data_IF_236213649484
#
_entry.id   IF_236213649484
#
_cell.length_a   1.000
_cell.length_b   1.000
_cell.length_c   1.000
_cell.angle_alpha   90.00
_cell.angle_beta   90.00
_cell.angle_gamma   90.00
#
_symmetry.space_group_name_H-M   'P 1'
#
loop_
_entity.id
_entity.type
_entity.pdbx_description
1 polymer ?
#
# COMPACT_ATOMS: atom_id res chain seq x y z
N UNK A 1 39.45 -34.22 -55.69
CA UNK A 1 38.29 -34.49 -55.20
C UNK A 1 38.37 -33.44 -54.02
N UNK A 2 37.53 -32.59 -54.18
CA UNK A 2 37.00 -31.38 -53.52
C UNK A 2 36.01 -32.07 -52.32
N UNK A 3 36.84 -31.89 -50.86
CA UNK A 3 35.43 -31.87 -49.89
C UNK A 3 34.89 -30.70 -49.69
N UNK A 4 33.29 -30.73 -49.74
CA UNK A 4 32.67 -29.89 -49.58
C UNK A 4 32.44 -30.18 -47.68
N UNK A 5 32.89 -29.21 -46.94
CA UNK A 5 32.18 -29.64 -45.63
C UNK A 5 31.09 -28.21 -45.15
N UNK A 6 29.76 -29.15 -45.03
CA UNK A 6 28.51 -28.32 -45.22
C UNK A 6 28.76 -28.24 -43.67
N UNK A 7 28.94 -26.63 -43.26
CA UNK A 7 28.61 -26.27 -41.66
C UNK A 7 27.26 -25.89 -41.60
N UNK A 8 26.79 -26.66 -40.79
CA UNK A 8 25.71 -26.51 -40.13
C UNK A 8 25.40 -25.47 -39.14
N UNK A 9 24.61 -24.19 -39.42
CA UNK A 9 24.40 -23.66 -38.32
C UNK A 9 23.15 -24.14 -37.79
N UNK A 10 23.39 -23.68 -36.39
CA UNK A 10 22.43 -23.97 -35.50
C UNK A 10 21.40 -22.89 -35.36
N UNK A 11 20.13 -22.76 -35.22
CA UNK A 11 19.85 -21.61 -34.48
C UNK A 11 19.46 -21.67 -33.71
N UNK A 12 19.68 -21.25 -32.80
CA UNK A 12 19.74 -21.36 -31.29
C UNK A 12 18.24 -20.24 -31.06
N UNK A 13 17.10 -20.54 -31.48
CA UNK A 13 16.09 -19.61 -30.84
C UNK A 13 16.22 -19.42 -29.47
N UNK A 14 15.99 -18.13 -29.14
CA UNK A 14 15.80 -17.70 -27.44
C UNK A 14 14.52 -18.80 -26.88
N UNK A 15 14.60 -19.33 -26.04
CA UNK A 15 13.38 -19.80 -25.26
C UNK A 15 12.54 -18.27 -24.81
N UNK A 16 11.86 -17.52 -25.15
CA UNK A 16 11.64 -16.40 -24.60
C UNK A 16 11.16 -17.17 -23.10
N UNK A 17 11.59 -16.77 -21.98
CA UNK A 17 11.27 -17.01 -20.83
C UNK A 17 9.60 -16.46 -20.54
N UNK A 18 9.16 -17.07 -19.97
CA UNK A 18 7.65 -16.62 -19.65
C UNK A 18 7.90 -15.41 -18.88
N UNK A 19 7.43 -14.40 -19.16
CA UNK A 19 7.00 -13.26 -18.10
C UNK A 19 7.01 -14.15 -16.74
N UNK A 20 7.11 -13.38 -15.54
CA UNK A 20 6.97 -13.12 -14.41
C UNK A 20 5.42 -12.47 -14.18
N UNK A 21 4.51 -13.29 -13.74
CA UNK A 21 3.14 -13.52 -13.13
C UNK A 21 3.06 -12.69 -11.82
N UNK A 22 2.85 -11.44 -11.14
CA UNK A 22 2.40 -11.24 -9.95
C UNK A 22 0.85 -11.04 -9.72
N UNK A 23 0.71 -11.70 -8.61
CA UNK A 23 -0.41 -10.78 -8.12
C UNK A 23 -0.20 -10.01 -6.90
N UNK A 24 -0.78 -8.47 -7.42
CA UNK A 24 -0.30 -7.57 -5.73
C UNK A 24 -2.18 -7.26 -5.51
N UNK A 25 -1.75 -7.24 -4.12
CA UNK A 25 -3.08 -7.14 -3.48
C UNK A 25 -3.49 -5.58 -3.25
N UNK A 26 -2.66 -4.89 -3.20
CA UNK A 26 -2.71 -3.59 -3.83
C UNK A 26 -2.27 -2.74 -4.31
N UNK A 27 -2.58 -1.59 -5.14
CA UNK A 27 -1.86 -0.19 -6.16
C UNK A 27 -0.78 -0.27 -5.58
N UNK A 28 -0.30 0.13 -4.57
CA UNK A 28 1.18 0.72 -4.16
C UNK A 28 2.04 -1.11 -4.25
N UNK A 29 1.89 -1.88 -4.26
CA UNK A 29 2.46 -3.19 -4.74
C UNK A 29 2.60 -3.40 -5.92
N UNK A 30 1.62 -2.79 -6.65
CA UNK A 30 1.93 -3.50 -7.89
C UNK A 30 2.44 -2.78 -8.51
N UNK A 31 2.73 -1.03 -8.49
CA UNK A 31 4.01 -0.07 -8.39
C UNK A 31 5.04 -0.36 -8.21
N UNK A 32 5.15 -0.45 -7.51
CA UNK A 32 6.42 -1.34 -6.27
C UNK A 32 7.16 -2.09 -7.30
N UNK A 33 6.69 -3.43 -7.31
CA UNK A 33 6.78 -4.43 -8.64
C UNK A 33 7.22 -3.81 -10.11
N UNK A 34 6.29 -3.32 -10.70
CA UNK A 34 6.88 -2.77 -12.07
C UNK A 34 7.83 -1.44 -11.87
N UNK A 35 7.97 -0.63 -10.78
CA UNK A 35 9.62 -0.12 -10.82
C UNK A 35 11.09 -1.30 -10.92
N UNK A 36 10.64 -1.90 -9.98
CA UNK A 36 11.78 -3.38 -9.72
C UNK A 36 12.12 -3.92 -11.09
N UNK A 37 10.73 -4.71 -11.56
CA UNK A 37 10.55 -5.71 -12.63
C UNK A 37 10.99 -5.31 -14.30
N UNK A 38 10.56 -4.02 -14.41
CA UNK A 38 10.08 -3.60 -15.77
C UNK A 38 8.26 -3.72 -16.18
N UNK A 39 8.27 -3.72 -17.13
CA UNK A 39 6.56 -3.61 -17.88
C UNK A 39 6.85 -4.86 -18.72
N UNK A 40 7.80 -6.02 -18.84
CA UNK A 40 7.58 -7.33 -19.03
C UNK A 40 7.34 -7.99 -18.01
N UNK A 41 6.78 -7.48 -17.32
CA UNK A 41 5.87 -8.51 -16.20
C UNK A 41 4.01 -8.54 -16.66
N UNK A 42 3.89 -9.51 -16.02
CA UNK A 42 1.90 -9.73 -15.91
C UNK A 42 1.32 -9.32 -14.68
N UNK A 43 1.18 -8.16 -14.54
CA UNK A 43 0.89 -7.75 -13.09
C UNK A 43 -0.81 -7.67 -12.53
N UNK A 44 -1.01 -8.55 -12.03
CA UNK A 44 -2.50 -7.84 -11.38
C UNK A 44 -2.64 -7.54 -10.23
N UNK A 45 -3.38 -6.34 -9.95
CA UNK A 45 -3.75 -5.74 -8.37
C UNK A 45 -5.06 -6.15 -8.39
N UNK A 46 -5.30 -6.83 -7.16
CA UNK A 46 -6.61 -7.07 -6.41
C UNK A 46 -7.63 -5.97 -6.40
N UNK A 47 -7.25 -4.91 -5.79
CA UNK A 47 -7.72 -3.81 -5.17
C UNK A 47 -8.06 -2.26 -5.89
N UNK A 48 -8.33 -1.20 -5.89
CA UNK A 48 -8.58 -0.09 -6.29
C UNK A 48 -8.30 0.76 -4.99
N UNK A 49 -7.85 2.14 -5.31
CA UNK A 49 -8.32 2.92 -4.29
C UNK A 49 -9.53 3.29 -3.74
N UNK A 50 -10.76 2.90 -4.52
CA UNK A 50 -11.96 2.92 -3.92
C UNK A 50 -12.57 1.59 -3.42
N UNK A 51 -12.01 0.81 -2.88
CA UNK A 51 -11.89 -0.27 -2.12
C UNK A 51 -11.37 -0.38 -1.00
N UNK A 52 -12.18 -0.86 -0.01
CA UNK A 52 -11.76 -1.31 1.35
C UNK A 52 -11.03 -2.55 1.11
N UNK A 53 -9.57 -2.12 1.28
CA UNK A 53 -8.69 -3.39 1.30
C UNK A 53 -8.71 -4.31 2.29
N UNK A 54 -9.85 -4.26 3.36
CA UNK A 54 -9.86 -5.04 4.74
C UNK A 54 -10.85 -6.13 4.06
N UNK A 55 -11.73 -5.79 2.83
CA UNK A 55 -12.89 -6.15 2.33
C UNK A 55 -13.00 -6.28 0.93
N UNK A 56 -12.69 -7.51 0.84
CA UNK A 56 -13.11 -7.77 -0.79
C UNK A 56 -13.35 -8.95 -1.44
N UNK A 57 -13.97 -9.52 -1.89
CA UNK A 57 -14.51 -10.54 -2.56
C UNK A 57 -13.97 -11.94 -3.66
N UNK A 58 -13.41 -12.62 -3.18
CA UNK A 58 -12.59 -14.13 -3.75
C UNK A 58 -13.58 -14.16 -5.34
N UNK A 59 -13.10 -12.64 -5.83
CA UNK A 59 -14.05 -13.47 -7.53
C UNK A 59 -13.13 -14.90 -8.26
N UNK A 60 -14.09 -15.09 -9.51
CA UNK A 60 -13.28 -16.17 -10.04
C UNK A 60 -11.94 -15.86 -10.62
N UNK A 61 -12.16 -14.49 -11.16
CA UNK A 61 -11.02 -13.57 -11.54
C UNK A 61 -9.64 -13.66 -11.03
N UNK A 62 -10.12 -13.51 -9.84
CA UNK A 62 -8.79 -13.53 -8.68
C UNK A 62 -8.22 -14.62 -8.60
N UNK A 63 -8.63 -15.62 -8.47
CA UNK A 63 -8.63 -17.01 -7.80
C UNK A 63 -7.82 -17.44 -9.42
N UNK A 64 -8.15 -17.60 -10.39
CA UNK A 64 -7.58 -17.52 -11.46
C UNK A 64 -6.18 -16.97 -11.73
N UNK A 65 -6.24 -15.35 -11.85
CA UNK A 65 -4.96 -14.56 -11.08
C UNK A 65 -3.82 -15.63 -10.20
N UNK A 66 -3.98 -15.50 -9.31
CA UNK A 66 -3.29 -16.62 -8.25
C UNK A 66 -3.38 -17.77 -8.40
N UNK A 67 -4.19 -18.46 -8.70
CA UNK A 67 -3.66 -20.00 -9.44
C UNK A 67 -2.61 -19.97 -10.38
N UNK A 68 -2.24 -19.06 -11.39
CA UNK A 68 -1.08 -18.56 -12.45
C UNK A 68 -0.05 -17.57 -11.66
N UNK A 69 -0.54 -17.42 -10.59
CA UNK A 69 0.60 -16.35 -10.35
C UNK A 69 2.26 -17.39 -9.89
N UNK A 70 3.67 -16.56 -10.11
CA UNK A 70 4.34 -16.94 -9.70
C UNK A 70 4.96 -16.50 -8.15
N UNK A 71 4.11 -15.00 -8.24
CA UNK A 71 4.59 -13.98 -6.91
C UNK A 71 3.12 -13.29 -6.43
N UNK A 72 2.80 -13.56 -5.10
CA UNK A 72 2.48 -12.76 -4.63
C UNK A 72 2.48 -12.20 -3.38
N UNK A 73 1.90 -10.32 -3.36
CA UNK A 73 2.87 -9.20 -2.98
C UNK A 73 1.47 -8.74 -2.45
N UNK A 74 1.57 -8.60 -0.74
CA UNK A 74 0.51 -8.17 -0.18
C UNK A 74 1.20 -7.47 0.81
N UNK A 75 0.23 -6.57 1.37
CA UNK A 75 0.83 -5.76 2.89
C UNK A 75 1.05 -6.61 3.96
N UNK A 76 0.50 -7.76 4.18
CA UNK A 76 0.40 -8.31 5.50
C UNK A 76 -0.27 -7.81 6.84
N UNK A 77 0.66 -8.10 8.03
CA UNK A 77 -0.26 -7.44 9.46
C UNK A 77 -1.44 -7.41 9.31
N UNK A 78 -2.23 -8.48 8.98
CA UNK A 78 -4.00 -8.56 8.56
C UNK A 78 -4.78 -7.93 8.22
N UNK A 79 -3.99 -7.30 7.09
CA UNK A 79 -4.63 -6.43 6.55
C UNK A 79 -5.44 -7.47 5.71
N UNK A 80 -5.29 -8.23 4.64
CA UNK A 80 -5.93 -9.13 4.11
C UNK A 80 -6.44 -9.94 4.72
N UNK A 81 -6.81 -10.48 5.43
CA UNK A 81 -6.97 -11.77 6.62
C UNK A 81 -8.68 -11.94 5.89
N UNK A 82 -9.34 -10.85 5.76
CA UNK A 82 -11.10 -11.40 6.02
C UNK A 82 -11.06 -12.09 4.12
N UNK A 83 -9.98 -12.36 3.42
CA UNK A 83 -10.03 -12.66 1.79
C UNK A 83 -8.98 -13.25 1.21
N UNK A 84 -7.29 -12.84 1.54
CA UNK A 84 -6.38 -13.42 1.01
C UNK A 84 -6.74 -14.72 1.31
N UNK A 85 -6.73 -15.72 2.59
CA UNK A 85 -6.75 -17.02 3.06
C UNK A 85 -7.90 -18.17 1.95
N UNK A 86 -8.78 -17.17 2.29
CA UNK A 86 -9.83 -18.13 1.06
C UNK A 86 -9.37 -18.03 -0.44
N UNK A 87 -9.03 -16.85 -0.75
CA UNK A 87 -8.46 -17.04 -2.43
C UNK A 87 -6.97 -17.61 -2.69
N UNK A 88 -6.43 -17.98 -1.95
CA UNK A 88 -4.87 -18.86 -1.92
C UNK A 88 -5.30 -19.94 -1.83
N UNK A 89 -6.09 -20.35 -0.80
CA UNK A 89 -6.99 -21.96 -0.60
C UNK A 89 -7.72 -22.39 -1.96
N UNK A 90 -8.51 -21.42 -2.62
CA UNK A 90 -9.15 -22.20 -3.55
C UNK A 90 -8.48 -22.11 -4.82
N UNK A 91 -7.53 -21.17 -5.20
CA UNK A 91 -6.31 -20.90 -6.18
C UNK A 91 -5.33 -22.79 -6.42
N UNK A 92 -5.62 -22.79 -5.04
CA UNK A 92 -4.62 -24.40 -4.93
C UNK A 92 -3.03 -24.24 -5.58
N UNK A 93 -2.70 -23.02 -5.63
CA UNK A 93 -1.08 -22.76 -5.99
C UNK A 93 -0.35 -23.10 -5.21
N UNK A 94 0.58 -23.93 -4.92
CA UNK A 94 1.16 -24.37 -3.80
C UNK A 94 2.69 -23.70 -3.89
N UNK A 95 3.14 -22.77 -4.78
CA UNK A 95 4.36 -21.77 -4.92
C UNK A 95 3.81 -20.68 -4.23
N UNK A 96 2.38 -20.19 -4.29
CA UNK A 96 2.29 -18.50 -3.00
C UNK A 96 1.66 -18.58 -2.02
N UNK A 97 1.57 -20.03 -1.68
CA UNK A 97 0.92 -20.51 0.03
C UNK A 97 2.22 -19.09 0.93
N UNK A 98 1.26 -19.03 1.93
CA UNK A 98 1.89 -18.32 3.04
C UNK A 98 2.85 -19.20 3.65
N UNK A 99 3.78 -18.40 3.42
CA UNK A 99 5.27 -18.92 4.06
C UNK A 99 6.26 -19.40 2.87
N UNK A 100 5.62 -19.80 1.67
CA UNK A 100 6.39 -19.85 -0.05
C UNK A 100 7.28 -18.84 -0.04
N UNK A 101 8.48 -19.25 -1.24
CA UNK A 101 8.72 -18.04 -1.65
C UNK A 101 8.11 -17.16 -2.61
N UNK A 102 7.32 -17.46 -3.15
CA UNK A 102 6.07 -16.84 -3.90
C UNK A 102 5.23 -16.07 -3.01
N UNK A 103 5.10 -15.84 -1.89
CA UNK A 103 4.16 -15.46 -0.75
C UNK A 103 4.99 -14.12 -0.21
N UNK A 104 4.82 -12.66 -0.67
CA UNK A 104 5.57 -11.52 -0.07
C UNK A 104 4.67 -10.85 0.80
N UNK A 105 5.14 -10.74 1.73
CA UNK A 105 4.26 -9.76 3.10
C UNK A 105 5.09 -8.83 3.41
N UNK A 106 4.92 -7.15 3.02
CA UNK A 106 5.58 -6.14 3.29
C UNK A 106 6.04 -5.48 4.48
N UNK A 107 4.81 -5.64 5.29
CA UNK A 107 4.62 -5.84 6.68
C UNK A 107 5.88 -6.83 7.04
N UNK A 108 6.25 -7.78 6.88
CA UNK A 108 7.46 -8.21 7.67
C UNK A 108 8.62 -7.79 7.58
N UNK A 109 8.48 -6.46 6.68
CA UNK A 109 10.15 -6.12 6.54
C UNK A 109 9.94 -4.51 7.13
N UNK A 110 9.09 -3.89 7.51
CA UNK A 110 9.28 -2.82 8.18
C UNK A 110 8.80 -3.25 9.45
N UNK A 111 9.39 -1.88 10.56
CA UNK A 111 8.73 -2.10 11.77
C UNK A 111 6.69 -1.06 11.53
N UNK A 112 6.33 -2.34 12.65
CA UNK A 112 4.89 -1.58 12.93
C UNK A 112 4.65 -0.73 13.94
N UNK A 113 3.99 -0.19 13.40
CA UNK A 113 3.40 0.83 14.65
C UNK A 113 1.85 0.22 15.28
N UNK A 114 1.28 0.68 16.25
CA UNK A 114 0.06 0.61 16.91
C UNK A 114 0.06 -0.74 17.02
N UNK A 115 1.07 -1.75 17.89
CA UNK A 115 0.83 -3.20 17.96
C UNK A 115 0.08 -3.21 19.29
N UNK A 116 -0.88 -3.80 19.39
CA UNK A 116 -1.85 -3.75 20.47
C UNK A 116 -1.37 -4.82 21.85
N UNK A 117 -1.69 -4.21 22.98
CA UNK A 117 -1.00 -4.92 24.26
C UNK A 117 -1.96 -6.32 24.37
N UNK A 118 -3.10 -5.54 24.23
CA UNK A 118 -3.95 -7.20 24.33
C UNK A 118 -5.04 -7.16 23.24
N UNK A 119 -5.63 -8.29 22.46
CA UNK A 119 -6.13 -8.58 21.55
C UNK A 119 -7.88 -8.77 22.14
N UNK A 120 -8.78 -8.30 21.36
CA UNK A 120 -9.93 -8.32 22.17
C UNK A 120 -11.01 -8.37 20.51
N UNK A 121 -11.55 -9.17 20.50
CA UNK A 121 -12.50 -9.05 19.10
C UNK A 121 -13.71 -8.20 19.26
N UNK A 122 -13.89 -7.47 20.37
CA UNK A 122 -14.83 -6.80 20.46
C UNK A 122 -14.67 -5.42 20.25
N UNK A 123 -13.28 -4.82 19.38
CA UNK A 123 -12.54 -3.56 19.48
C UNK A 123 -12.46 -3.68 17.64
N UNK A 124 -13.48 -4.40 17.05
CA UNK A 124 -13.29 -4.19 15.72
C UNK A 124 -12.57 -4.75 14.95
N UNK A 125 -11.77 -4.23 13.85
CA UNK A 125 -11.18 -4.84 12.46
C UNK A 125 -9.57 -4.36 13.62
N UNK A 126 -9.22 -5.01 14.81
CA UNK A 126 -8.05 -4.87 15.47
C UNK A 126 -7.04 -5.84 14.61
N UNK A 127 -6.01 -5.18 14.54
CA UNK A 127 -4.28 -5.73 13.43
C UNK A 127 -3.76 -6.40 14.60
N UNK A 128 -3.72 -7.44 15.07
CA UNK A 128 -3.15 -8.17 15.96
C UNK A 128 -1.44 -8.06 15.83
N UNK A 129 -1.15 -7.83 14.42
CA UNK A 129 0.38 -7.51 13.89
C UNK A 129 0.92 -6.10 13.73
N UNK A 130 -0.15 -5.33 14.45
CA UNK A 130 0.23 -3.58 14.24
C UNK A 130 -0.84 -3.36 13.25
N UNK A 131 -0.72 -1.75 12.95
CA UNK A 131 -1.14 -0.97 11.96
C UNK A 131 -1.04 -1.85 10.64
N UNK A 132 -1.42 -1.75 9.35
CA UNK A 132 -1.05 -2.32 8.53
C UNK A 132 -1.13 -1.46 7.32
N UNK A 133 -1.13 0.20 7.02
CA UNK A 133 -0.84 0.73 6.47
C UNK A 133 0.31 1.37 6.05
N UNK A 134 1.25 0.55 5.86
CA UNK A 134 2.87 1.12 6.26
C UNK A 134 3.12 1.95 5.02
N UNK A 135 2.56 1.53 3.60
CA UNK A 135 2.63 2.22 2.83
C UNK A 135 2.79 3.63 2.51
N UNK A 136 2.30 4.29 3.87
CA UNK A 136 2.19 5.64 3.42
C UNK A 136 3.53 6.77 4.57
N UNK A 137 4.67 5.57 4.90
CA UNK A 137 5.80 5.90 5.34
C UNK A 137 6.69 6.13 4.25
N UNK A 138 7.33 6.55 3.58
CA UNK A 138 8.25 6.80 2.13
C UNK A 138 9.45 5.27 2.87
N UNK A 139 9.77 5.62 4.07
CA UNK A 139 11.20 4.32 4.36
C UNK A 139 10.48 3.23 4.59
N UNK A 140 9.14 3.39 4.45
CA UNK A 140 8.76 1.72 4.50
C UNK A 140 8.61 1.53 3.00
N UNK A 141 8.62 2.06 2.05
CA UNK A 141 8.44 1.57 0.31
C UNK A 141 10.01 1.35 0.16
N UNK A 142 10.90 1.86 1.07
CA UNK A 142 12.24 2.42 0.32
C UNK A 142 13.42 0.55 1.11
N UNK A 143 12.35 0.00 2.24
CA UNK A 143 12.72 -1.25 2.83
C UNK A 143 11.94 -2.31 2.05
N UNK A 144 10.71 -1.94 1.50
CA UNK A 144 10.12 -2.95 0.91
C UNK A 144 10.59 -3.05 -0.75
N UNK A 145 11.37 -2.14 -0.97
CA UNK A 145 11.75 -2.41 -2.73
C UNK A 145 12.95 -3.13 -2.20
N UNK A 146 13.54 -3.17 -1.17
CA UNK A 146 15.39 -3.80 -1.16
C UNK A 146 14.72 -5.50 -1.20
N UNK A 147 13.65 -5.32 -0.07
CA UNK A 147 13.44 -7.38 0.16
C UNK A 147 12.52 -7.89 -1.09
N UNK A 148 12.16 -6.97 -1.51
CA UNK A 148 11.10 -7.09 -2.60
C UNK A 148 12.19 -7.74 -4.03
N UNK A 149 13.04 -6.80 -4.54
CA UNK A 149 13.96 -7.21 -5.40
C UNK A 149 14.79 -8.10 -5.30
N UNK A 150 15.43 -8.32 -3.93
CA UNK A 150 16.10 -9.72 -3.31
C UNK A 150 14.89 -10.94 -3.71
N UNK A 151 13.78 -11.10 -3.20
CA UNK A 151 12.73 -11.69 -3.40
C UNK A 151 12.47 -12.19 -5.42
N UNK A 152 12.13 -10.89 -5.86
CA UNK A 152 12.18 -11.40 -7.38
C UNK A 152 13.47 -12.24 -8.14
N UNK A 153 14.66 -11.59 -7.52
CA UNK A 153 16.10 -12.49 -7.39
C UNK A 153 16.11 -13.82 -7.26
N UNK A 154 15.27 -14.31 -6.20
CA UNK A 154 15.34 -15.55 -5.75
C UNK A 154 14.39 -16.51 -6.58
N UNK A 155 13.33 -15.88 -7.47
CA UNK A 155 11.93 -16.55 -8.06
C UNK A 155 12.95 -16.65 -9.44
N UNK A 156 13.19 -15.75 -10.18
CA UNK A 156 14.02 -15.54 -11.20
C UNK A 156 15.39 -14.66 -11.23
N UNK A 157 16.15 -16.02 -11.14
CA UNK A 157 17.74 -15.50 -10.84
C UNK A 157 18.45 -15.19 -12.20
N UNK A 158 17.76 -15.92 -13.54
CA UNK A 158 18.00 -14.97 -14.82
C UNK A 158 18.26 -13.23 -14.91
N UNK A 159 17.39 -12.69 -14.32
CA UNK A 159 17.16 -11.35 -14.39
C UNK A 159 17.38 -11.22 -13.14
N UNK A 160 18.39 -11.47 -12.31
CA UNK A 160 18.89 -10.86 -10.99
C UNK A 160 19.77 -9.56 -11.13
N UNK A 161 20.31 -9.76 -12.46
CA UNK A 161 20.92 -7.94 -12.49
C UNK A 161 20.38 -6.90 -12.69
N UNK A 162 19.24 -7.93 -13.65
CA UNK A 162 18.12 -6.35 -13.95
C UNK A 162 17.54 -5.70 -12.67
N UNK A 163 17.26 -6.78 -11.99
CA UNK A 163 16.55 -6.21 -10.42
C UNK A 163 16.98 -5.43 -9.86
N UNK A 164 18.71 -5.93 -9.25
CA UNK A 164 19.24 -4.86 -8.76
C UNK A 164 19.85 -3.71 -9.65
N UNK A 165 20.12 -3.92 -10.90
CA UNK A 165 19.97 -2.16 -11.60
C UNK A 165 18.86 -1.49 -11.28
N UNK A 166 17.11 -1.87 -11.45
CA UNK A 166 16.18 -0.87 -11.46
C UNK A 166 16.10 -0.70 -9.97
N UNK A 167 16.51 -1.42 -8.91
CA UNK A 167 16.58 -1.41 -7.43
C UNK A 167 17.48 0.23 -7.20
N UNK A 168 18.56 0.09 -7.87
CA UNK A 168 19.79 1.45 -7.61
C UNK A 168 19.33 2.46 -8.28
N UNK A 169 18.41 2.04 -9.39
CA UNK A 169 17.76 3.92 -10.32
C UNK A 169 16.34 3.93 -9.23
N UNK A 170 15.83 2.76 -8.74
CA UNK A 170 14.37 3.32 -7.89
C UNK A 170 14.75 4.25 -6.93
N UNK A 171 16.11 3.55 -5.89
CA UNK A 171 16.33 4.30 -4.76
C UNK A 171 17.00 5.59 -4.51
N UNK A 172 17.89 5.57 -5.64
CA UNK A 172 18.31 6.78 -6.37
C UNK A 172 17.01 7.77 -6.48
N UNK A 173 16.73 7.80 -7.41
CA UNK A 173 15.36 8.87 -7.17
C UNK A 173 13.98 8.71 -6.16
N UNK A 174 14.56 7.62 -4.95
CA UNK A 174 13.31 7.90 -4.27
C UNK A 174 14.24 8.48 -3.16
N UNK A 175 15.04 8.65 -3.10
CA UNK A 175 16.34 9.42 -1.83
C UNK A 175 16.34 10.83 -2.09
N UNK A 176 16.39 11.37 -3.69
CA UNK A 176 15.84 12.51 -4.32
C UNK A 176 14.30 12.53 -3.63
N UNK A 177 13.74 12.32 -3.49
CA UNK A 177 12.07 12.55 -3.51
C UNK A 177 11.97 12.52 -2.05
N UNK A 178 12.78 12.10 -1.43
CA UNK A 178 12.48 11.94 0.19
C UNK A 178 13.48 13.42 0.46
N UNK A 179 14.30 13.62 -0.19
CA UNK A 179 14.89 15.18 -0.02
C UNK A 179 14.00 16.04 0.07
N UNK A 180 13.18 16.54 -1.47
CA UNK A 180 12.53 17.58 -1.46
C UNK A 180 10.85 17.06 -0.89
N UNK A 181 10.68 16.33 -0.04
CA UNK A 181 9.39 16.12 1.15
C UNK A 181 10.24 16.36 2.18
N UNK A 182 11.31 16.09 2.71
CA UNK A 182 11.32 16.33 3.98
C UNK A 182 12.09 17.71 4.23
N UNK A 183 12.09 18.82 3.52
CA UNK A 183 11.97 20.33 2.96
C UNK A 183 10.55 20.29 3.04
N UNK A 184 9.48 20.07 2.60
CA UNK A 184 7.87 20.46 2.59
C UNK A 184 7.28 19.98 4.19
N UNK A 185 8.10 19.07 4.89
CA UNK A 185 7.62 18.29 6.29
C UNK A 185 7.30 19.58 7.24
N UNK A 186 8.38 20.49 7.25
CA UNK A 186 8.44 21.34 8.06
C UNK A 186 7.53 22.41 8.39
N UNK A 187 6.22 22.91 7.26
CA UNK A 187 5.31 23.10 7.44
C UNK A 187 3.73 22.75 7.71
N UNK A 188 4.29 21.09 8.11
CA UNK A 188 3.14 20.39 8.30
C UNK A 188 2.88 19.78 10.34
N UNK A 189 4.68 20.02 10.75
CA UNK A 189 4.75 19.87 12.09
C UNK A 189 3.77 20.25 12.78
N UNK A 190 3.29 19.15 13.26
CA UNK A 190 2.19 19.68 14.67
C UNK A 190 0.29 19.86 14.28
N UNK A 191 0.88 19.47 12.94
CA UNK A 191 -0.70 19.44 12.07
C UNK A 191 -1.47 18.87 12.78
N UNK A 192 -2.90 19.51 13.47
CA UNK A 192 -3.96 18.87 14.21
C UNK A 192 -4.77 18.22 13.31
N UNK A 193 -5.13 17.27 13.11
CA UNK A 193 -6.29 16.58 12.51
C UNK A 193 -6.74 15.57 12.85
N UNK A 194 -8.53 15.56 12.63
CA UNK A 194 -9.14 14.27 12.91
C UNK A 194 -9.35 13.16 11.58
N UNK A 195 -9.16 12.05 11.98
CA UNK A 195 -9.12 11.31 10.67
C UNK A 195 -10.38 10.27 10.89
N UNK A 196 -11.08 9.68 9.87
CA UNK A 196 -12.27 9.01 9.98
C UNK A 196 -11.66 7.22 10.44
N UNK A 197 -10.40 7.01 9.57
CA UNK A 197 -9.91 5.71 10.42
C UNK A 197 -8.32 5.85 10.59
N UNK A 198 -7.74 4.57 11.50
CA UNK A 198 -6.75 4.93 11.54
C UNK A 198 -5.52 4.31 10.59
N UNK A 199 -6.29 4.98 9.06
CA UNK A 199 -5.50 4.34 7.93
C UNK A 199 -4.08 5.23 7.40
N UNK A 200 -4.35 6.49 8.60
CA UNK A 200 -2.83 7.75 8.04
C UNK A 200 -2.15 7.50 9.51
N UNK A 201 -1.75 6.23 10.63
CA UNK A 201 -1.28 6.62 11.61
C UNK A 201 0.44 6.56 10.70
N UNK A 202 0.90 5.68 10.03
CA UNK A 202 2.16 6.00 9.19
C UNK A 202 2.46 7.32 8.65
N UNK A 203 1.47 7.91 7.89
CA UNK A 203 1.23 9.54 7.40
C UNK A 203 1.97 10.44 8.70
N UNK A 204 0.93 9.86 9.82
CA UNK A 204 1.03 10.86 10.85
C UNK A 204 2.51 10.95 11.21
N UNK A 205 3.01 9.76 11.39
CA UNK A 205 4.77 9.30 11.97
C UNK A 205 5.80 9.60 11.54
N UNK A 206 5.67 10.22 9.85
CA UNK A 206 6.51 10.56 9.93
C UNK A 206 6.51 12.22 8.80
N UNK A 207 5.03 13.03 9.09
CA UNK A 207 5.15 14.21 8.91
C UNK A 207 4.51 14.62 10.71
N UNK A 208 5.04 14.50 11.82
CA UNK A 208 4.75 14.73 12.56
C UNK A 208 3.47 15.36 12.98
N UNK A 209 2.34 14.44 12.42
CA UNK A 209 0.93 15.10 12.40
C UNK A 209 0.41 14.70 13.86
N UNK A 210 -0.62 16.22 14.18
CA UNK A 210 -1.18 15.30 15.47
C UNK A 210 -2.80 14.92 15.29
N UNK A 211 -2.77 13.58 15.35
CA UNK A 211 -3.91 13.03 15.17
C UNK A 211 -5.03 13.21 16.42
N UNK A 212 -5.76 13.85 16.75
CA UNK A 212 -6.27 14.20 17.89
C UNK A 212 -7.66 13.79 18.23
N UNK A 213 -8.29 13.17 17.08
CA UNK A 213 -9.50 11.96 16.82
C UNK A 213 -9.20 10.82 15.90
N UNK A 214 -9.99 9.99 15.94
CA UNK A 214 -10.48 8.74 15.03
C UNK A 214 -11.86 8.76 15.20
N UNK A 215 -12.59 8.93 14.01
CA UNK A 215 -13.95 8.80 14.17
C UNK A 215 -14.49 7.61 14.41
N UNK A 216 -13.60 6.52 13.82
CA UNK A 216 -14.47 5.06 14.28
C UNK A 216 -13.87 5.06 15.54
N UNK A 217 -14.38 4.64 16.80
CA UNK A 217 -13.96 4.50 17.82
C UNK A 217 -13.38 2.60 18.42
N UNK A 218 -13.66 2.25 16.77
CA UNK A 218 -13.21 0.86 16.40
C UNK A 218 -12.91 0.63 15.43
N UNK A 219 -11.70 -0.09 15.13
CA UNK A 219 -11.57 0.33 13.11
C UNK A 219 -12.82 -0.81 12.35
N UNK A 220 -13.12 -0.49 11.13
CA UNK A 220 -13.86 -0.85 10.20
C UNK A 220 -15.24 -0.87 10.99
N UNK A 221 -16.38 -0.38 12.09
CA UNK A 221 -17.30 -0.29 12.82
C UNK A 221 -17.78 1.47 12.92
N UNK A 222 -18.82 1.36 11.64
CA UNK A 222 -19.08 3.18 11.66
C UNK A 222 -19.54 3.75 12.89
N UNK A 223 -19.00 5.03 12.70
CA UNK A 223 -19.16 5.55 14.17
C UNK A 223 -21.14 6.08 14.05
N UNK A 224 -21.33 5.53 15.79
CA UNK A 224 -22.45 5.88 15.50
C UNK A 224 -22.72 7.68 16.22
N UNK A 225 -24.22 7.90 16.05
CA UNK A 225 -24.28 9.79 16.21
C UNK A 225 -23.71 9.92 17.42
N UNK A 226 -24.15 8.78 18.55
CA UNK A 226 -23.57 9.06 19.86
C UNK A 226 -22.04 9.46 20.30
N UNK A 227 -21.31 8.44 19.17
CA UNK A 227 -19.74 8.64 19.26
C UNK A 227 -18.94 9.80 18.54
N UNK A 228 -20.24 10.34 17.43
CA UNK A 228 -19.94 11.42 16.70
C UNK A 228 -20.11 13.17 17.46
N UNK A 229 -20.88 12.63 18.52
CA UNK A 229 -21.75 13.95 19.55
C UNK A 229 -20.56 13.99 20.25
N UNK A 230 -20.02 12.86 20.92
CA UNK A 230 -18.90 13.22 21.87
C UNK A 230 -17.42 13.50 21.86
N UNK A 231 -17.12 13.05 20.03
CA UNK A 231 -16.30 13.84 19.11
C UNK A 231 -16.40 15.69 19.18
N UNK A 232 -17.31 15.58 18.23
CA UNK A 232 -17.57 16.98 18.76
C UNK A 232 -17.56 17.42 19.80
N UNK A 233 -17.87 17.46 20.92
CA UNK A 233 -17.70 17.85 22.28
C UNK A 233 -16.47 17.91 22.77
N UNK A 234 -15.20 16.88 22.36
CA UNK A 234 -13.84 16.77 22.72
C UNK A 234 -13.36 18.07 21.95
N UNK A 235 -13.63 18.39 20.70
CA UNK A 235 -12.86 19.10 19.49
C UNK A 235 -13.33 20.54 19.72
N UNK A 236 -14.64 20.82 19.87
CA UNK A 236 -14.88 22.17 20.28
C UNK A 236 -14.09 23.38 20.53
N UNK A 237 -13.73 22.82 21.74
CA UNK A 237 -12.73 24.03 22.25
C UNK A 237 -11.67 24.14 21.36
N UNK A 238 -11.06 23.55 20.81
CA UNK A 238 -10.09 23.55 20.19
C UNK A 238 -10.19 22.21 18.92
N UNK A 239 -10.53 23.62 17.71
CA UNK A 239 -11.11 22.26 16.61
C UNK A 239 -9.57 21.95 15.63
N UNK A 240 -9.35 20.95 15.01
CA UNK A 240 -8.64 20.07 14.05
C UNK A 240 -8.51 21.51 13.10
N UNK A 241 -7.64 21.34 12.23
CA UNK A 241 -7.36 22.50 10.95
C UNK A 241 -8.57 21.51 9.89
N UNK A 242 -8.54 20.46 10.31
CA UNK A 242 -9.20 19.30 8.94
C UNK A 242 -9.79 18.11 9.89
N UNK A 243 -10.77 17.48 8.72
CA UNK A 243 -11.05 16.04 8.74
C UNK A 243 -10.15 15.51 7.61
N UNK A 244 -9.72 14.54 7.80
CA UNK A 244 -9.12 13.35 6.96
C UNK A 244 -9.85 11.90 6.68
N UNK A 245 -9.84 11.53 5.23
CA UNK A 245 -10.63 10.49 4.77
C UNK A 245 -9.36 9.53 3.59
N UNK A 246 -9.64 8.31 3.42
CA UNK A 246 -9.84 7.49 2.48
C UNK A 246 -10.46 7.93 1.26
N UNK A 247 -10.24 7.49 0.09
CA UNK A 247 -11.48 7.61 -1.25
C UNK A 247 -12.35 6.41 -1.11
N UNK A 248 -12.18 5.30 0.11
CA UNK A 248 -13.71 4.19 0.23
C UNK A 248 -14.29 4.01 1.22
N UNK A 249 -13.71 5.47 2.23
CA UNK A 249 -14.71 5.58 3.45
C UNK A 249 -16.15 6.10 3.37
N UNK A 250 -17.00 5.92 3.73
CA UNK A 250 -18.05 6.65 3.65
C UNK A 250 -17.67 8.41 4.13
N UNK A 251 -18.09 9.06 2.99
CA UNK A 251 -17.74 10.68 3.57
C UNK A 251 -19.06 11.11 4.90
N UNK A 252 -20.32 10.87 5.22
CA UNK A 252 -21.26 11.22 5.70
C UNK A 252 -20.67 11.27 7.26
N UNK A 253 -19.99 10.63 8.33
CA UNK A 253 -19.36 10.93 9.23
C UNK A 253 -18.44 12.12 9.23
N UNK A 254 -17.48 12.11 8.32
CA UNK A 254 -16.26 13.34 8.52
C UNK A 254 -16.56 14.63 7.81
N UNK A 255 -17.95 14.34 7.21
CA UNK A 255 -18.90 15.67 6.40
C UNK A 255 -19.82 16.31 7.57
N UNK A 256 -20.58 15.31 8.08
CA UNK A 256 -20.72 15.55 9.82
C UNK A 256 -20.38 16.38 10.49
N UNK A 257 -19.19 16.13 10.76
CA UNK A 257 -18.64 16.69 11.65
C UNK A 257 -17.42 17.92 11.44
N UNK A 258 -17.64 17.59 9.86
CA UNK A 258 -16.99 19.28 9.45
C UNK A 258 -17.58 20.44 9.38
N UNK A 259 -18.93 19.62 9.27
CA UNK A 259 -20.28 20.72 8.79
C UNK A 259 -20.50 21.54 10.26
N UNK A 260 -20.03 21.04 11.59
CA UNK A 260 -20.27 21.38 12.80
C UNK A 260 -19.28 22.34 13.39
N UNK A 261 -17.91 21.54 13.00
CA UNK A 261 -17.08 22.42 13.31
C UNK A 261 -16.19 23.45 12.55
N UNK A 262 -16.74 23.86 11.30
CA UNK A 262 -16.41 24.68 10.41
C UNK A 262 -14.80 24.62 9.72
N UNK A 263 -14.61 23.33 9.61
CA UNK A 263 -13.60 23.00 8.78
C UNK A 263 -13.42 22.31 7.77
N UNK A 264 -12.46 22.01 6.91
CA UNK A 264 -12.49 21.52 5.62
C UNK A 264 -12.92 19.72 5.91
N UNK A 265 -12.82 19.14 4.95
CA UNK A 265 -13.25 17.70 4.64
C UNK A 265 -11.66 17.64 3.50
N UNK A 266 -10.96 16.26 3.85
CA UNK A 266 -9.85 16.30 3.05
C UNK A 266 -9.96 14.68 3.01
N UNK A 267 -10.23 14.70 1.22
CA UNK A 267 -10.01 13.13 0.90
C UNK A 267 -8.86 12.67 0.19
N UNK A 268 -7.64 12.45 0.75
CA UNK A 268 -6.45 11.71 0.71
C UNK A 268 -6.43 10.53 -0.15
N UNK A 269 -5.40 10.28 -1.36
CA UNK A 269 -5.35 9.10 -2.31
C UNK A 269 -5.15 8.01 -1.34
N UNK A 270 -4.66 8.47 -0.64
CA UNK A 270 -4.47 7.11 0.37
C UNK A 270 -3.12 5.91 -0.54
N UNK A 271 -3.78 5.51 -1.76
CA UNK A 271 -2.93 4.91 -2.55
C UNK A 271 -3.02 5.36 -3.90
N UNK A 272 -2.01 5.30 -4.72
CA UNK A 272 -2.09 5.34 -6.33
C UNK A 272 -3.43 5.27 -6.71
N UNK A 273 -4.24 6.23 -7.63
CA UNK A 273 -5.34 5.87 -8.49
C UNK A 273 -6.73 6.44 -7.25
N UNK A 274 -6.12 7.01 -5.99
CA UNK A 274 -6.69 7.50 -5.39
C UNK A 274 -7.50 9.16 -5.63
N UNK A 275 -6.63 9.42 -6.40
CA UNK A 275 -7.03 11.09 -7.05
C UNK A 275 -6.10 10.69 -8.39
N UNK A 276 -6.55 11.60 -9.53
CA UNK A 276 -6.49 11.62 -10.46
C UNK A 276 -4.92 11.65 -11.30
N UNK A 277 -3.95 12.47 -9.84
CA UNK A 277 -3.02 13.09 -9.80
C UNK A 277 -2.44 11.76 -9.27
N UNK A 278 -2.40 10.81 -8.19
CA UNK A 278 -1.65 9.79 -7.95
C UNK A 278 -1.82 9.14 -8.57
N UNK A 279 -0.96 9.01 -9.19
CA UNK A 279 -0.56 7.84 -10.61
C UNK A 279 0.40 7.15 -10.73
N UNK A 280 1.10 7.09 -9.59
CA UNK A 280 2.50 6.20 -9.10
C UNK A 280 3.20 6.56 -7.72
N UNK A 281 3.68 5.95 -7.82
CA UNK A 281 4.21 5.81 -6.03
C UNK A 281 4.96 7.20 -5.50
N UNK A 282 5.40 8.15 -6.60
CA UNK A 282 6.06 9.52 -6.19
C UNK A 282 5.03 10.42 -5.98
N UNK A 283 4.03 10.66 -7.13
CA UNK A 283 2.89 11.29 -7.36
C UNK A 283 2.22 11.22 -6.19
N UNK A 284 1.82 9.64 -5.58
CA UNK A 284 0.79 9.77 -4.18
C UNK A 284 1.86 10.46 -3.05
N UNK A 285 2.42 10.67 -2.91
CA UNK A 285 3.12 11.26 -1.27
C UNK A 285 3.44 12.94 -2.23
N UNK A 286 3.92 13.20 -3.25
CA UNK A 286 3.34 14.39 -3.80
C UNK A 286 1.81 15.30 -3.41
N UNK A 287 1.21 14.27 -4.46
CA UNK A 287 -0.09 14.80 -4.14
C UNK A 287 -0.92 15.28 -2.81
N UNK A 288 -0.49 13.89 -1.76
CA UNK A 288 -0.51 14.22 0.09
C UNK A 288 -0.53 15.08 -0.09
N UNK A 289 1.19 15.61 0.22
CA UNK A 289 1.50 16.55 0.80
C UNK A 289 0.95 17.96 0.47
N UNK A 290 0.94 18.27 -0.93
CA UNK A 290 0.22 19.02 -1.56
C UNK A 290 -1.16 19.47 -1.03
N UNK A 291 -1.75 18.50 -1.22
CA UNK A 291 -3.34 18.22 0.18
C UNK A 291 -3.18 19.50 1.24
N UNK A 292 -2.13 18.77 1.91
CA UNK A 292 -2.50 19.08 3.71
C UNK A 292 -1.60 20.66 3.46
N UNK A 293 -0.96 20.93 2.52
CA UNK A 293 -0.02 22.23 2.77
C UNK A 293 -1.22 23.58 2.42
N UNK A 294 -2.33 22.85 1.88
CA UNK A 294 -3.07 23.81 1.35
C UNK A 294 -4.01 24.59 2.27
N UNK A 295 -4.01 23.52 3.80
CA UNK A 295 -4.76 23.88 5.34
C UNK A 295 -3.48 24.42 6.08
N UNK A 296 -2.25 24.32 6.30
CA UNK A 296 -1.38 24.46 6.76
C UNK A 296 -1.20 26.17 7.14
N UNK A 297 -1.23 26.24 8.21
CA UNK A 297 -0.85 27.98 8.25
C UNK A 297 0.56 28.74 8.10
#
# INVERSE_FOLDING_TARGET
>A
MIRIITLLLILVSPLKANALRVFACEPEWGALVAELAGEELEITVATTAFQDPHSLQARPSLIAAVRNADLVVCTGADLEIGWLPLLLRRAGNPDVQLGTQGNFLAANYVRRLEIPKTIDRSQGDVHPQGNPHIHLHPRSISRVADKLAERLSQIDSSNSADYASRLEYFQHRWDEAQSVWDERIVKLEGMRLASHHRSFSYLADWLDLDIVATLEAKPGIPPSGAQLAAILEQLTPNPPVAVIRTPYENEKPSAWLSDRLDIPQIQLPFTIGGTDKAVDLFSLYDQTLRMLEEYAN
#
